data_IF_641867294254
#
_entry.id   IF_641867294254
#
_cell.length_a   1.000
_cell.length_b   1.000
_cell.length_c   1.000
_cell.angle_alpha   90.00
_cell.angle_beta   90.00
_cell.angle_gamma   90.00
#
_symmetry.space_group_name_H-M   'P 1'
#
loop_
_entity.id
_entity.type
_entity.pdbx_description
1 polymer ?
#
# COMPACT_ATOMS: atom_id res chain seq x y z
N UNK A 1 -13.93 4.22 -26.47
CA UNK A 1 -12.94 5.28 -25.65
C UNK A 1 -13.59 4.94 -24.15
N UNK A 2 -12.41 4.67 -23.33
CA UNK A 2 -12.82 4.01 -21.95
C UNK A 2 -13.53 5.45 -21.41
N UNK A 3 -14.80 5.45 -20.58
CA UNK A 3 -15.31 6.52 -20.05
C UNK A 3 -14.47 7.03 -19.14
N UNK A 4 -14.90 8.47 -19.07
CA UNK A 4 -13.38 9.19 -18.15
C UNK A 4 -14.03 9.27 -16.89
N UNK A 5 -13.43 8.83 -16.03
CA UNK A 5 -14.06 8.59 -14.51
C UNK A 5 -14.12 9.67 -13.64
N UNK A 6 -15.50 9.72 -12.81
CA UNK A 6 -15.88 10.90 -12.44
C UNK A 6 -16.24 10.51 -11.02
N UNK A 7 -16.70 11.81 -10.06
CA UNK A 7 -17.64 11.00 -8.60
C UNK A 7 -18.47 10.73 -9.01
N UNK A 8 -18.98 10.83 -9.85
CA UNK A 8 -20.80 10.48 -10.40
C UNK A 8 -20.67 8.64 -10.39
N UNK A 9 -19.51 8.43 -11.27
CA UNK A 9 -19.69 6.67 -11.65
C UNK A 9 -18.63 6.12 -10.73
N UNK A 10 -18.11 6.49 -9.27
CA UNK A 10 -17.23 6.04 -8.94
C UNK A 10 -18.29 4.60 -8.18
N UNK A 11 -17.98 3.55 -7.47
CA UNK A 11 -18.43 2.55 -7.45
C UNK A 11 -19.32 2.92 -5.51
N UNK A 12 -20.28 2.71 -5.54
CA UNK A 12 -21.19 3.16 -4.51
C UNK A 12 -20.67 2.16 -2.87
N UNK A 13 -20.31 0.68 -3.02
CA UNK A 13 -20.19 0.36 -2.25
C UNK A 13 -19.14 1.01 -1.05
N UNK A 14 -19.27 0.80 -0.13
CA UNK A 14 -17.58 1.62 0.88
C UNK A 14 -17.76 -0.05 1.60
N UNK A 15 -16.07 -0.09 1.09
CA UNK A 15 -16.10 -1.37 1.63
C UNK A 15 -14.11 -0.95 3.37
N UNK A 16 -14.92 0.03 3.53
CA UNK A 16 -14.11 0.00 4.75
C UNK A 16 -15.33 1.26 5.80
N UNK A 17 -15.73 0.19 6.78
CA UNK A 17 -16.63 0.55 8.00
C UNK A 17 -16.00 2.05 8.92
N UNK A 18 -16.82 2.66 8.97
CA UNK A 18 -17.01 3.94 10.16
C UNK A 18 -16.46 3.64 11.04
N UNK A 19 -15.65 4.59 11.70
CA UNK A 19 -15.21 4.23 12.81
C UNK A 19 -13.94 3.46 13.00
N UNK A 20 -12.75 3.76 11.68
CA UNK A 20 -11.63 3.49 11.72
C UNK A 20 -10.74 4.47 12.84
N UNK A 21 -9.71 3.77 12.93
CA UNK A 21 -8.48 5.19 13.71
C UNK A 21 -7.72 5.31 13.00
N UNK A 22 -7.93 5.82 11.93
CA UNK A 22 -6.89 7.00 11.74
C UNK A 22 -6.83 8.21 11.98
N UNK A 23 -5.49 8.69 11.85
CA UNK A 23 -5.61 10.04 12.29
C UNK A 23 -6.32 11.00 12.10
N UNK A 24 -6.77 12.39 12.77
CA UNK A 24 -7.48 13.29 11.82
C UNK A 24 -7.45 13.66 10.87
N UNK A 25 -7.80 13.87 9.74
CA UNK A 25 -7.43 14.43 8.30
C UNK A 25 -5.89 13.94 7.67
N UNK A 26 -5.91 12.26 8.31
CA UNK A 26 -5.12 11.01 7.54
C UNK A 26 -5.15 10.85 5.93
N UNK A 27 -4.13 10.97 5.17
CA UNK A 27 -4.28 11.15 3.43
C UNK A 27 -4.56 9.21 3.47
N UNK A 28 -4.19 8.54 4.11
CA UNK A 28 -4.38 7.16 4.24
C UNK A 28 -5.64 6.90 4.05
N UNK A 29 -6.58 7.36 4.52
CA UNK A 29 -7.65 7.36 5.02
C UNK A 29 -8.62 7.51 4.28
N UNK A 30 -8.01 8.10 2.96
CA UNK A 30 -8.55 8.51 1.49
C UNK A 30 -8.28 7.88 0.77
N UNK A 31 -7.01 7.29 0.56
CA UNK A 31 -6.25 6.61 -0.16
C UNK A 31 -6.88 4.73 -0.07
N UNK A 32 -6.89 4.83 0.80
CA UNK A 32 -7.56 3.36 1.20
C UNK A 32 -8.83 3.14 0.69
N UNK A 33 -9.76 4.21 1.51
CA UNK A 33 -10.67 4.22 0.92
C UNK A 33 -11.27 4.26 -0.87
N UNK A 34 -10.70 5.05 -1.23
CA UNK A 34 -10.50 5.21 -3.21
C UNK A 34 -10.08 3.69 -3.81
N UNK A 35 -8.61 3.79 -2.86
CA UNK A 35 -8.23 2.15 -3.68
C UNK A 35 -9.15 0.85 -3.61
N UNK A 36 -9.92 0.65 -2.52
CA UNK A 36 -11.08 -0.36 -2.03
C UNK A 36 -12.13 -0.17 -2.93
N UNK A 37 -12.40 0.79 -3.51
CA UNK A 37 -13.34 1.19 -4.88
C UNK A 37 -12.78 0.39 -5.73
N UNK A 38 -11.62 1.04 -5.79
CA UNK A 38 -10.98 0.51 -7.37
C UNK A 38 -10.94 -1.23 -7.55
N UNK A 39 -9.73 -1.64 -6.74
CA UNK A 39 -10.03 -3.22 -6.53
C UNK A 39 -11.03 -3.39 -6.31
N UNK A 40 -12.12 -3.61 -5.83
CA UNK A 40 -13.76 -3.74 -5.85
C UNK A 40 -13.63 -5.13 -4.75
N UNK A 41 -14.20 -6.01 -4.35
CA UNK A 41 -14.65 -6.67 -3.34
C UNK A 41 -14.14 -8.14 -3.57
N UNK A 42 -14.16 -8.55 -4.95
CA UNK A 42 -13.20 -9.93 -4.97
C UNK A 42 -11.98 -9.46 -4.94
N UNK A 43 -11.25 -8.91 -3.46
CA UNK A 43 -9.75 -8.96 -3.22
C UNK A 43 -9.43 -9.77 -2.16
N UNK A 44 -8.01 -9.86 -1.75
CA UNK A 44 -7.67 -10.44 -0.75
C UNK A 44 -6.45 -9.51 -0.53
N UNK A 45 -6.31 -8.57 0.80
CA UNK A 45 -5.18 -8.00 1.34
C UNK A 45 -4.42 -8.40 1.93
N UNK A 46 -2.98 -8.06 1.73
CA UNK A 46 -2.03 -8.12 2.57
C UNK A 46 -1.18 -7.04 2.88
N UNK A 47 -0.95 -6.91 4.70
CA UNK A 47 -0.87 -5.63 5.11
C UNK A 47 0.38 -6.44 5.86
N UNK A 48 1.37 -5.58 6.42
CA UNK A 48 2.29 -5.43 7.44
C UNK A 48 2.30 -4.59 8.23
N UNK A 49 3.06 -4.65 9.45
CA UNK A 49 2.70 -3.89 10.68
C UNK A 49 2.95 -2.52 9.99
N UNK A 50 1.97 -1.36 10.22
CA UNK A 50 2.09 -0.20 9.37
C UNK A 50 0.46 1.05 10.33
N UNK A 51 0.68 1.85 9.91
CA UNK A 51 -0.61 2.83 9.97
C UNK A 51 -1.72 2.34 9.93
N UNK A 52 -1.72 1.88 8.30
CA UNK A 52 -3.14 0.83 7.63
C UNK A 52 -3.39 -0.16 8.68
N UNK A 53 -2.43 -0.83 9.12
CA UNK A 53 -2.82 -1.82 10.50
C UNK A 53 -3.68 -1.27 11.59
N UNK A 54 -3.31 -0.27 12.15
CA UNK A 54 -4.16 0.68 13.17
C UNK A 54 -5.12 1.37 12.01
N UNK A 55 -5.39 1.68 11.32
CA UNK A 55 -6.49 2.17 11.14
C UNK A 55 -7.26 0.84 10.44
N UNK A 56 -7.00 -0.03 10.07
CA UNK A 56 -8.85 -1.09 9.59
C UNK A 56 -8.22 -1.81 11.56
N UNK A 57 -7.85 -1.87 12.20
CA UNK A 57 -7.57 -2.90 13.11
C UNK A 57 -7.93 -4.06 12.83
N UNK A 58 -7.76 -5.08 13.79
CA UNK A 58 -7.95 -6.51 13.73
C UNK A 58 -9.11 -7.12 14.42
N UNK A 59 -9.51 -8.44 13.71
CA UNK A 59 -10.97 -8.85 14.22
C UNK A 59 -10.53 -9.42 16.11
N UNK A 60 -11.96 -8.98 16.61
CA UNK A 60 -13.74 -8.61 15.47
C UNK A 60 -13.97 -7.10 15.05
N UNK A 61 -12.80 -6.47 15.28
CA UNK A 61 -13.14 -5.06 15.20
C UNK A 61 -12.58 -4.16 14.28
N UNK A 62 -12.44 -4.87 12.86
CA UNK A 62 -12.18 -4.68 11.67
C UNK A 62 -12.84 -3.65 10.78
N UNK A 63 -11.47 -2.53 10.42
CA UNK A 63 -12.55 -1.50 9.57
C UNK A 63 -12.67 -2.22 8.22
N UNK A 64 -12.32 -3.12 7.70
CA UNK A 64 -12.46 -3.39 6.51
C UNK A 64 -13.27 -4.58 6.22
N UNK A 65 -13.74 -4.50 5.13
CA UNK A 65 -14.92 -5.86 4.61
C UNK A 65 -14.06 -6.81 3.53
N UNK A 66 -13.16 -6.40 3.57
CA UNK A 66 -12.24 -7.64 2.67
C UNK A 66 -11.37 -8.64 3.38
N UNK A 67 -11.12 -9.99 2.64
CA UNK A 67 -10.81 -10.64 3.53
C UNK A 67 -8.96 -10.42 3.86
N UNK A 68 -8.61 -10.17 4.89
CA UNK A 68 -7.30 -9.66 5.06
C UNK A 68 -5.99 -10.36 6.03
N UNK A 69 -5.53 -10.60 5.34
CA UNK A 69 -4.16 -11.15 5.93
C UNK A 69 -3.06 -10.61 6.24
N UNK A 70 -3.01 -10.25 7.47
CA UNK A 70 -1.51 -9.74 8.44
C UNK A 70 -0.29 -10.19 8.76
N UNK A 71 0.77 -9.71 8.20
CA UNK A 71 2.38 -10.70 7.99
C UNK A 71 2.78 -9.97 8.79
N UNK A 72 4.14 -10.55 8.77
CA UNK A 72 5.51 -9.71 9.29
C UNK A 72 6.15 -8.70 8.24
N UNK A 73 6.61 -7.73 9.16
CA UNK A 73 6.97 -6.38 8.40
C UNK A 73 7.69 -6.51 7.13
N UNK A 74 8.51 -7.56 6.72
CA UNK A 74 9.14 -7.83 5.80
C UNK A 74 8.95 -8.50 4.57
N UNK A 75 7.50 -8.91 5.06
CA UNK A 75 7.20 -10.09 4.10
C UNK A 75 5.75 -9.72 3.34
N UNK A 76 5.61 -8.54 3.14
CA UNK A 76 3.95 -8.39 2.17
C UNK A 76 4.20 -9.14 0.82
N UNK A 77 5.07 -8.52 0.11
CA UNK A 77 5.22 -9.32 -1.40
C UNK A 77 5.23 -10.87 -1.18
N UNK A 78 6.64 -11.48 -0.36
CA UNK A 78 6.45 -12.72 -0.25
C UNK A 78 5.51 -13.53 -0.50
N UNK A 79 3.94 -13.21 0.72
CA UNK A 79 3.00 -13.50 1.23
C UNK A 79 1.89 -13.19 -0.14
N UNK A 80 2.00 -12.39 -0.73
CA UNK A 80 1.05 -12.14 -2.11
C UNK A 80 1.62 -13.32 -2.62
N UNK A 81 2.53 -13.50 -3.10
CA UNK A 81 3.23 -14.27 -4.04
C UNK A 81 2.42 -16.03 -3.49
N UNK A 82 2.78 -16.29 -2.06
CA UNK A 82 2.21 -17.60 -1.67
C UNK A 82 0.85 -17.30 -2.08
N UNK A 83 -0.30 -16.60 -2.01
CA UNK A 83 -1.47 -16.52 -1.93
C UNK A 83 -1.71 -16.59 -3.25
N UNK A 84 -1.34 -16.06 -4.22
CA UNK A 84 -1.27 -16.45 -5.96
C UNK A 84 -0.92 -17.63 -6.41
N UNK A 85 0.09 -18.35 -5.23
CA UNK A 85 0.09 -19.41 -5.49
C UNK A 85 -1.04 -20.64 -5.09
N UNK A 86 -1.90 -20.17 -4.35
CA UNK A 86 -2.95 -20.41 -3.84
C UNK A 86 -4.08 -20.58 -4.56
N UNK A 87 -4.31 -19.60 -5.03
CA UNK A 87 -5.61 -18.86 -5.95
C UNK A 87 -5.19 -19.95 -7.19
N UNK A 88 -3.69 -19.85 -7.77
CA UNK A 88 -3.45 -20.60 -9.21
C UNK A 88 -3.65 -22.07 -8.80
N UNK A 89 -3.40 -23.00 -7.92
CA UNK A 89 -3.77 -24.18 -7.31
C UNK A 89 -5.62 -24.49 -7.30
N UNK A 90 -6.13 -23.54 -6.98
CA UNK A 90 -7.45 -23.30 -7.05
C UNK A 90 -8.18 -23.06 -8.37
N UNK A 91 -7.27 -22.90 -9.17
CA UNK A 91 -7.89 -22.38 -10.45
C UNK A 91 -8.61 -21.07 -10.20
N UNK A 92 -8.63 -20.16 -9.30
CA UNK A 92 -9.14 -19.05 -9.39
C UNK A 92 -8.05 -18.13 -10.26
N UNK A 93 -8.93 -17.36 -11.45
CA UNK A 93 -8.15 -16.02 -12.18
C UNK A 93 -9.10 -15.06 -11.61
N UNK A 94 -10.49 -14.98 -10.88
CA UNK A 94 -10.81 -13.70 -10.55
C UNK A 94 -10.44 -12.81 -9.36
N UNK A 95 -10.43 -13.45 -8.52
CA UNK A 95 -9.71 -12.68 -7.19
C UNK A 95 -8.09 -11.89 -7.41
N UNK A 96 -8.41 -10.46 -7.09
CA UNK A 96 -7.25 -9.66 -7.02
C UNK A 96 -6.80 -10.13 -5.58
N UNK A 97 -5.41 -9.76 -5.44
CA UNK A 97 -4.23 -10.07 -4.47
C UNK A 97 -3.47 -8.30 -4.14
N UNK A 98 -3.78 -7.70 -3.40
CA UNK A 98 -3.02 -6.81 -3.28
C UNK A 98 -2.54 -6.60 -1.84
N UNK A 99 -1.22 -6.13 -2.08
CA UNK A 99 -0.62 -5.84 -0.59
C UNK A 99 -0.05 -4.33 -0.75
N UNK A 100 -0.77 -3.86 0.45
CA UNK A 100 -0.42 -2.90 1.49
C UNK A 100 0.65 -2.53 2.14
N UNK A 101 1.71 -1.38 2.06
CA UNK A 101 2.75 -1.88 2.91
C UNK A 101 3.11 0.19 3.23
N UNK A 102 3.44 0.65 4.00
CA UNK A 102 4.14 2.04 4.15
C UNK A 102 5.28 1.94 3.34
N UNK A 103 5.74 3.20 3.82
CA UNK A 103 7.08 3.45 2.70
C UNK A 103 8.13 2.91 3.74
N UNK A 104 8.38 3.19 4.83
CA UNK A 104 8.94 1.76 5.66
C UNK A 104 9.55 0.54 4.89
N UNK A 105 8.05 -0.10 5.17
CA UNK A 105 8.08 -1.62 4.96
C UNK A 105 8.48 -2.31 3.39
N UNK A 106 7.99 -0.61 2.77
CA UNK A 106 8.18 -0.83 1.28
C UNK A 106 9.92 -1.04 0.96
N UNK A 107 10.23 0.42 1.21
CA UNK A 107 11.61 0.99 0.94
C UNK A 107 12.92 0.37 1.57
N UNK A 108 12.86 -0.08 2.96
CA UNK A 108 13.15 -0.55 3.44
C UNK A 108 13.20 -1.92 3.58
N UNK A 109 12.70 -2.51 5.06
CA UNK A 109 12.69 -3.50 5.09
C UNK A 109 12.24 -4.76 4.02
N UNK A 110 10.75 -4.32 4.10
CA UNK A 110 10.42 -5.41 2.17
C UNK A 110 10.88 -5.13 1.25
N UNK A 111 11.77 -4.60 1.01
CA UNK A 111 12.27 -3.99 -0.85
C UNK A 111 13.17 -5.49 -0.96
N UNK A 112 13.37 -6.23 -0.38
CA UNK A 112 14.06 -7.57 -0.80
C UNK A 112 13.00 -8.44 -1.47
N UNK A 113 12.05 -8.87 -0.70
CA UNK A 113 10.87 -9.29 -0.83
C UNK A 113 9.97 -8.64 -2.25
N UNK A 114 9.92 -7.55 -2.29
CA UNK A 114 9.13 -6.80 -3.42
C UNK A 114 10.38 -7.04 -4.64
N UNK A 115 11.30 -6.87 -4.42
CA UNK A 115 12.39 -7.41 -5.83
C UNK A 115 12.67 -8.51 -6.38
N UNK A 116 12.39 -9.48 -5.42
CA UNK A 116 11.73 -11.18 -6.10
C UNK A 116 10.89 -11.28 -6.29
N UNK A 117 9.75 -10.28 -6.10
CA UNK A 117 8.02 -10.92 -6.91
C UNK A 117 8.37 -10.19 -8.06
N UNK A 118 8.92 -8.92 -7.82
CA UNK A 118 9.10 -8.10 -9.61
C UNK A 118 10.14 -9.08 -10.41
N UNK A 119 11.14 -9.71 -10.13
CA UNK A 119 12.03 -10.59 -11.04
C UNK A 119 11.60 -11.75 -11.18
N UNK A 120 10.28 -12.21 -10.41
CA UNK A 120 9.42 -13.42 -10.93
C UNK A 120 8.18 -12.94 -11.82
N UNK A 121 7.92 -11.42 -11.60
CA UNK A 121 6.58 -11.36 -12.57
C UNK A 121 5.34 -11.78 -11.94
N UNK A 122 5.22 -11.48 -10.32
CA UNK A 122 4.41 -12.22 -10.08
C UNK A 122 2.92 -11.26 -10.17
N UNK A 123 1.99 -11.35 -10.31
CA UNK A 123 0.80 -10.85 -10.88
C UNK A 123 -0.15 -10.33 -9.64
N UNK A 124 0.54 -9.26 -9.05
CA UNK A 124 -0.71 -8.80 -8.08
C UNK A 124 -0.17 -7.32 -7.94
N UNK A 125 -1.01 -6.55 -7.03
CA UNK A 125 -0.63 -5.57 -6.82
C UNK A 125 0.03 -4.74 -5.52
N UNK A 126 0.42 -3.83 -5.92
CA UNK A 126 1.35 -3.94 -4.59
C UNK A 126 0.96 -1.67 -4.63
N UNK A 127 0.60 -1.56 -3.16
CA UNK A 127 0.64 -0.06 -2.90
C UNK A 127 1.11 0.48 -1.69
N UNK A 128 2.17 1.21 -2.01
CA UNK A 128 3.21 2.00 -1.39
C UNK A 128 2.50 3.31 -0.77
N UNK A 129 1.84 3.49 0.10
CA UNK A 129 1.98 4.82 0.88
C UNK A 129 2.80 5.53 1.54
N UNK A 130 3.48 6.47 0.89
CA UNK A 130 4.37 7.22 1.66
C UNK A 130 4.28 7.94 2.30
N UNK A 131 4.20 8.18 3.16
CA UNK A 131 4.01 9.28 4.36
C UNK A 131 5.42 9.82 4.93
N UNK A 132 6.58 9.20 4.65
CA UNK A 132 7.75 9.85 4.50
C UNK A 132 8.77 9.47 5.84
N UNK A 133 8.07 8.63 6.44
CA UNK A 133 8.49 8.30 8.08
C UNK A 133 8.44 6.47 8.46
N UNK A 134 8.69 5.71 9.20
CA UNK A 134 7.85 5.11 10.06
C UNK A 134 7.04 5.66 10.95
N UNK A 135 5.72 6.37 10.57
CA UNK A 135 4.70 7.36 11.00
C UNK A 135 4.31 6.87 12.47
N UNK A 136 3.58 5.13 12.29
CA UNK A 136 2.81 5.02 13.60
C UNK A 136 3.36 4.39 14.71
N UNK A 137 5.25 4.23 14.44
CA UNK A 137 6.12 3.88 15.60
C UNK A 137 6.84 4.97 16.57
N UNK A 138 6.37 6.53 16.16
CA UNK A 138 6.73 7.72 16.30
C UNK A 138 7.99 8.71 15.36
N UNK A 139 7.67 8.37 14.55
CA UNK A 139 8.10 9.75 13.14
C UNK A 139 9.57 9.10 13.13
N UNK A 140 10.01 7.88 13.05
CA UNK A 140 11.38 7.85 12.66
C UNK A 140 11.68 7.70 11.03
N UNK A 141 13.18 8.20 10.81
CA UNK A 141 13.19 8.38 9.40
C UNK A 141 12.84 7.06 8.54
N UNK A 142 12.37 7.13 7.39
CA UNK A 142 12.53 5.85 6.59
C UNK A 142 13.57 6.28 5.43
N UNK A 143 13.67 5.43 4.39
CA UNK A 143 14.52 5.72 3.32
C UNK A 143 13.84 6.76 2.28
N UNK A 144 12.29 7.03 2.47
CA UNK A 144 11.60 7.49 1.95
C UNK A 144 11.56 9.29 2.66
N UNK A 145 11.87 9.20 3.88
CA UNK A 145 11.95 10.61 4.27
C UNK A 145 13.05 11.79 3.59
N UNK A 146 12.39 12.84 3.20
CA UNK A 146 13.60 13.46 2.33
C UNK A 146 15.07 14.45 3.03
N UNK A 147 15.89 14.56 2.16
CA UNK A 147 16.51 15.16 2.66
C UNK A 147 16.62 16.32 3.70
N UNK A 148 17.10 16.53 4.62
CA UNK A 148 17.25 17.19 5.67
C UNK A 148 16.31 17.05 6.65
N UNK A 149 14.84 16.96 6.39
CA UNK A 149 13.64 16.97 7.44
C UNK A 149 14.14 15.87 8.77
N UNK A 150 13.84 16.68 9.88
CA UNK A 150 14.15 16.26 11.14
C UNK A 150 12.96 14.97 11.13
N UNK A 151 13.38 13.86 12.34
CA UNK A 151 12.58 13.26 12.88
C UNK A 151 13.48 12.33 14.13
N UNK A 152 12.58 11.70 14.82
CA UNK A 152 12.75 11.43 15.68
C UNK A 152 14.26 10.26 16.30
N UNK A 153 14.41 10.08 14.62
CA UNK A 153 15.94 9.40 14.88
C UNK A 153 16.84 10.36 14.10
N UNK A 154 16.88 11.35 13.85
CA UNK A 154 17.14 12.71 13.11
C UNK A 154 17.25 13.98 13.72
N UNK A 155 17.41 13.87 14.98
CA UNK A 155 16.25 15.00 15.66
C UNK A 155 17.23 16.39 15.29
N UNK A 156 18.57 16.51 15.65
CA UNK A 156 19.18 17.71 15.20
C UNK A 156 19.56 18.33 13.58
N UNK A 157 20.05 17.33 12.98
CA UNK A 157 20.99 17.90 11.36
C UNK A 157 19.86 17.35 10.26
N UNK A 158 18.60 16.61 11.06
CA UNK A 158 17.67 16.08 9.64
C UNK A 158 18.34 14.92 9.35
N UNK A 159 17.49 14.24 8.39
CA UNK A 159 18.36 12.98 7.35
C UNK A 159 19.11 13.45 6.80
N UNK A 160 20.18 12.88 6.58
CA UNK A 160 21.58 13.11 5.26
C UNK A 160 21.39 12.79 4.33
N UNK A 161 20.95 11.86 3.73
CA UNK A 161 20.67 11.23 2.52
C UNK A 161 19.55 11.65 1.80
N UNK A 162 19.94 11.43 0.22
CA UNK A 162 18.37 12.16 -0.32
C UNK A 162 17.04 10.73 -0.14
N UNK A 163 16.13 10.98 -0.58
CA UNK A 163 15.25 10.38 -0.56
C UNK A 163 15.32 9.38 -1.95
N UNK A 164 15.06 8.28 -0.97
CA UNK A 164 15.24 6.86 -2.06
C UNK A 164 13.80 7.38 -3.17
N UNK A 165 14.06 6.84 -4.40
CA UNK A 165 12.90 6.68 -5.78
C UNK A 165 12.59 5.54 -5.53
N UNK A 166 11.55 5.33 -4.78
CA UNK A 166 10.97 3.83 -4.89
C UNK A 166 10.33 2.98 -6.34
N UNK A 167 9.42 4.45 -7.08
CA UNK A 167 9.12 4.04 -8.58
C UNK A 167 10.25 3.49 -9.09
N UNK A 168 11.27 4.26 -9.67
CA UNK A 168 12.33 4.58 -9.85
C UNK A 168 13.27 2.82 -10.07
N UNK A 169 13.40 2.69 -8.67
CA UNK A 169 14.21 0.87 -8.09
C UNK A 169 13.21 0.16 -9.13
N UNK A 170 11.56 0.11 -8.65
CA UNK A 170 10.91 -1.12 -8.84
C UNK A 170 10.81 -1.20 -10.38
N UNK A 171 10.57 0.08 -11.06
CA UNK A 171 10.23 0.02 -12.34
C UNK A 171 12.30 -0.40 -13.31
N UNK A 172 13.20 -0.24 -12.60
CA UNK A 172 14.78 -0.76 -13.07
C UNK A 172 13.93 -2.53 -13.30
N UNK A 173 13.32 -3.48 -12.54
CA UNK A 173 12.66 -4.61 -12.86
C UNK A 173 12.54 -4.85 -14.18
N UNK A 174 11.89 -3.59 -15.05
CA UNK A 174 11.09 -4.02 -16.24
C UNK A 174 9.88 -4.34 -15.64
N UNK A 175 9.21 -4.72 -14.72
CA UNK A 175 7.53 -4.71 -14.69
C UNK A 175 6.44 -3.78 -15.58
N UNK A 176 5.37 -4.45 -15.76
CA UNK A 176 4.44 -4.07 -16.57
C UNK A 176 3.76 -2.09 -16.74
N UNK A 177 3.68 -2.03 -15.43
CA UNK A 177 3.19 -1.07 -14.55
C UNK A 177 3.58 -0.31 -13.15
N UNK A 178 4.47 0.72 -13.32
CA UNK A 178 4.61 1.45 -12.04
C UNK A 178 3.92 2.51 -12.31
N UNK A 179 3.05 3.39 -11.08
CA UNK A 179 2.59 4.65 -11.14
C UNK A 179 2.58 5.64 -9.93
N UNK A 180 2.77 6.61 -10.12
CA UNK A 180 2.55 7.52 -8.58
C UNK A 180 1.25 8.39 -8.75
N UNK A 181 0.72 8.45 -7.43
CA UNK A 181 -0.77 8.97 -7.47
C UNK A 181 -0.51 9.70 -5.99
N UNK A 182 -1.69 11.10 -5.57
CA UNK A 182 -1.28 11.60 -4.24
C UNK A 182 -3.05 11.41 -3.84
N UNK A 183 -3.06 11.27 -2.79
CA UNK A 183 -4.74 11.56 -1.82
C UNK A 183 -5.43 12.52 -2.23
N UNK A 184 -4.53 14.01 -3.01
CA UNK A 184 -4.85 14.64 -3.12
C UNK A 184 -5.89 14.84 -4.24
N UNK A 185 -6.03 13.89 -4.99
CA UNK A 185 -6.46 13.61 -6.52
C UNK A 185 -6.87 12.40 -6.78
N UNK A 186 -8.29 12.11 -6.03
CA UNK A 186 -8.88 11.07 -5.95
C UNK A 186 -9.13 10.24 -6.65
N UNK A 187 -9.56 10.72 -7.98
CA UNK A 187 -10.29 10.19 -9.10
C UNK A 187 -8.67 9.45 -10.04
N UNK A 188 -7.87 10.15 -9.94
CA UNK A 188 -6.51 9.87 -10.46
C UNK A 188 -5.83 8.83 -9.71
N UNK A 189 -6.02 8.60 -8.40
CA UNK A 189 -5.53 7.69 -7.32
C UNK A 189 -6.73 6.35 -8.23
N UNK A 190 -7.57 6.59 -8.43
CA UNK A 190 -8.84 5.40 -8.65
C UNK A 190 -8.34 5.00 -10.10
N UNK A 191 -8.18 6.15 -10.87
CA UNK A 191 -7.65 5.33 -12.14
C UNK A 191 -6.46 4.54 -12.22
N UNK A 192 -5.55 4.50 -11.54
CA UNK A 192 -4.14 4.66 -11.37
C UNK A 192 -4.19 2.83 -10.84
N UNK A 193 -5.16 2.16 -9.82
CA UNK A 193 -5.01 1.21 -9.27
C UNK A 193 -5.90 0.02 -10.04
#
# INVERSE_FOLDING_TARGET
MAEKTTILNLPEDELVHPGNRACAGCGLSIIYRIGLKALGRDTILVVPPSCLTVLQGLYPIAATQLPCLNVTFASPAAAATGILGAMRARKNTSTNVAAWAGDGGTSDIGLQALSGACERGEDFIFICYDNEAYMNTGIQRSGTTPQGVLTTTTPISGKKQKKKDVPAVIAAHGIPYVATASASYPLDLYDKI
#
